data_IF_436812947626
#
_entry.id   IF_436812947626
#
_cell.length_a   1.000
_cell.length_b   1.000
_cell.length_c   1.000
_cell.angle_alpha   90.00
_cell.angle_beta   90.00
_cell.angle_gamma   90.00
#
_symmetry.space_group_name_H-M   'P 1'
#
loop_
_entity.id
_entity.type
_entity.pdbx_description
1 polymer ?
#
# COMPACT_ATOMS: atom_id res chain seq x y z
N UNK A 1 3.51 9.32 -19.22
CA UNK A 1 4.50 8.76 -18.64
C UNK A 1 3.40 8.54 -17.71
N UNK A 2 3.10 7.21 -17.73
CA UNK A 2 2.76 6.60 -16.82
C UNK A 2 3.76 5.97 -15.51
N UNK A 3 3.27 6.54 -14.64
CA UNK A 3 4.09 6.54 -13.05
C UNK A 3 3.59 5.03 -12.68
N UNK A 4 4.57 4.23 -13.05
CA UNK A 4 3.97 3.15 -11.94
C UNK A 4 4.19 2.75 -10.38
N UNK A 5 3.25 1.94 -9.84
CA UNK A 5 3.29 1.36 -8.36
C UNK A 5 3.95 0.18 -8.45
N UNK A 6 5.23 -0.44 -7.39
CA UNK A 6 5.81 -1.31 -7.43
C UNK A 6 5.54 -1.82 -6.35
N UNK A 7 5.28 -2.72 -5.91
CA UNK A 7 5.28 -3.79 -4.22
C UNK A 7 6.55 -4.47 -4.08
N UNK A 8 7.33 -4.81 -3.37
CA UNK A 8 8.12 -5.33 -2.64
C UNK A 8 7.44 -6.00 -1.18
N UNK A 9 7.98 -7.01 -1.12
CA UNK A 9 7.78 -7.59 0.43
C UNK A 9 8.88 -8.76 0.52
N UNK A 10 8.90 -8.97 2.18
CA UNK A 10 10.10 -9.52 2.68
C UNK A 10 9.58 -10.87 2.95
N UNK A 11 8.15 -11.62 2.63
CA UNK A 11 7.38 -12.49 3.20
C UNK A 11 7.83 -12.77 2.00
N UNK A 12 7.89 -14.34 2.33
CA UNK A 12 7.95 -15.64 1.07
C UNK A 12 6.33 -15.88 0.45
N UNK A 13 6.13 -16.10 -0.76
CA UNK A 13 5.01 -16.54 -1.20
C UNK A 13 3.57 -15.07 -0.73
N UNK A 14 3.85 -13.78 -0.57
CA UNK A 14 3.36 -12.38 -0.62
C UNK A 14 3.18 -12.22 -2.09
N UNK A 15 1.61 -11.99 -2.27
CA UNK A 15 0.38 -11.79 -3.73
C UNK A 15 0.51 -10.12 -3.55
N UNK A 16 0.93 -9.41 -4.08
CA UNK A 16 0.30 -7.89 -4.11
C UNK A 16 -1.41 -7.76 -4.38
N UNK A 17 -1.34 -8.66 -5.37
CA UNK A 17 -3.55 -8.51 -6.04
C UNK A 17 -4.11 -9.36 -4.53
N UNK A 18 -3.63 -9.92 -3.81
CA UNK A 18 -4.53 -10.18 -2.66
C UNK A 18 -4.29 -9.50 -1.41
N UNK A 19 -3.37 -8.38 -1.22
CA UNK A 19 -3.17 -7.87 -0.10
C UNK A 19 -4.12 -6.58 -0.39
N UNK A 20 -4.29 -6.04 0.87
CA UNK A 20 -5.01 -5.11 1.03
C UNK A 20 -4.56 -3.33 1.02
N UNK A 21 -2.96 -3.90 0.71
CA UNK A 21 -2.12 -2.63 0.77
C UNK A 21 -2.12 -2.35 -1.02
N UNK A 22 -2.37 -3.12 -1.64
CA UNK A 22 -2.40 -3.03 -3.30
C UNK A 22 -3.73 -2.07 -3.67
N UNK A 23 -4.99 -2.88 -2.95
CA UNK A 23 -6.24 -2.60 -3.00
C UNK A 23 -6.23 -1.02 -2.58
N UNK A 24 -5.53 -1.06 -1.58
CA UNK A 24 -5.83 0.42 -0.56
C UNK A 24 -4.88 1.61 -1.70
N UNK A 25 -3.96 0.94 -2.11
CA UNK A 25 -3.22 2.37 -3.29
C UNK A 25 -4.02 2.46 -4.36
N UNK A 26 -4.52 1.46 -4.80
CA UNK A 26 -5.32 1.49 -6.18
C UNK A 26 -6.83 2.68 -5.81
N UNK A 27 -7.50 2.90 -4.71
CA UNK A 27 -8.61 3.17 -4.28
C UNK A 27 -7.79 4.33 -4.17
N UNK A 28 -6.95 5.04 -3.54
CA UNK A 28 -6.28 6.22 -2.99
C UNK A 28 -6.15 7.04 -4.26
N UNK A 29 -5.84 6.30 -5.46
CA UNK A 29 -5.22 6.72 -6.83
C UNK A 29 -6.40 7.31 -7.19
N UNK A 30 -7.62 6.40 -7.35
CA UNK A 30 -8.90 6.47 -7.85
C UNK A 30 -9.50 7.44 -7.30
N UNK A 31 -9.71 8.03 -5.60
CA UNK A 31 -10.26 8.36 -4.95
C UNK A 31 -10.16 10.18 -5.08
N UNK A 32 -8.56 10.09 -5.31
CA UNK A 32 -7.67 10.91 -5.58
C UNK A 32 -7.89 11.74 -6.87
N UNK A 33 -7.73 11.18 -7.79
CA UNK A 33 -7.34 11.10 -9.32
C UNK A 33 -5.86 11.35 -9.74
N UNK A 34 -4.90 10.70 -8.75
CA UNK A 34 -3.35 10.83 -8.13
C UNK A 34 -2.87 9.83 -8.90
N UNK A 35 -2.80 10.43 -10.46
CA UNK A 35 -2.03 9.33 -11.32
C UNK A 35 -0.35 9.36 -11.06
N UNK A 36 0.48 9.57 -9.49
CA UNK A 36 1.99 9.42 -9.06
C UNK A 36 1.77 8.05 -9.01
N UNK A 37 3.21 7.85 -9.53
CA UNK A 37 3.85 6.21 -9.17
C UNK A 37 4.38 5.94 -7.20
N UNK A 38 4.88 4.98 -6.95
CA UNK A 38 5.64 4.83 -5.60
C UNK A 38 6.25 3.52 -5.86
N UNK A 39 7.22 3.26 -4.81
CA UNK A 39 7.28 1.65 -4.61
C UNK A 39 7.69 1.48 -3.08
N UNK A 40 6.86 0.58 -2.82
CA UNK A 40 5.82 0.22 -1.30
C UNK A 40 6.70 -1.01 -0.71
N UNK A 41 7.54 -0.69 -0.17
CA UNK A 41 8.44 -1.84 0.83
C UNK A 41 7.78 -2.23 2.19
N UNK A 42 7.18 -3.29 2.25
CA UNK A 42 6.52 -3.73 3.03
C UNK A 42 7.42 -4.69 4.02
N UNK A 43 8.08 -4.23 5.01
CA UNK A 43 8.76 -5.26 5.53
C UNK A 43 8.22 -5.75 7.17
N UNK A 44 7.56 -7.21 6.88
CA UNK A 44 6.71 -7.68 7.86
C UNK A 44 8.16 -8.17 9.28
N UNK A 45 8.03 -7.94 10.01
CA UNK A 45 8.66 -8.44 11.22
C UNK A 45 7.32 -9.51 12.01
N UNK A 46 6.52 -9.23 11.96
CA UNK A 46 5.69 -10.27 12.27
C UNK A 46 5.08 -10.99 10.95
N UNK A 47 4.94 -12.80 11.42
CA UNK A 47 4.67 -13.73 9.91
C UNK A 47 3.29 -13.38 9.23
N UNK A 48 2.95 -13.59 7.93
CA UNK A 48 1.55 -13.40 7.77
C UNK A 48 0.77 -14.29 8.78
N UNK A 49 0.35 -14.00 9.41
CA UNK A 49 -1.03 -15.06 10.59
C UNK A 49 -2.38 -15.26 9.84
N UNK A 50 -2.76 -16.34 8.88
CA UNK A 50 -3.30 -16.65 8.71
C UNK A 50 -5.01 -15.96 9.11
N UNK A 51 -5.43 -14.90 8.45
CA UNK A 51 -6.78 -14.16 8.96
C UNK A 51 -6.78 -13.10 10.22
N UNK A 52 -5.48 -12.70 10.87
CA UNK A 52 -5.99 -11.71 11.81
C UNK A 52 -4.80 -10.17 11.36
N UNK A 53 -5.39 -9.13 10.91
CA UNK A 53 -4.83 -8.21 11.78
C UNK A 53 -3.53 -7.32 11.30
N UNK A 54 -2.83 -8.31 10.28
CA UNK A 54 -1.57 -7.69 9.66
C UNK A 54 -2.01 -6.99 8.48
N UNK A 55 -2.21 -7.35 7.84
CA UNK A 55 -2.72 -6.57 6.22
C UNK A 55 -3.25 -5.13 5.98
N UNK A 56 -4.16 -5.23 7.30
CA UNK A 56 -5.06 -3.46 7.36
C UNK A 56 -3.84 -2.71 8.12
N UNK A 57 -3.00 -2.81 8.96
CA UNK A 57 -1.66 -2.41 9.73
C UNK A 57 -1.16 -1.76 8.57
N UNK A 58 -0.63 -2.22 7.64
CA UNK A 58 0.62 -2.12 6.36
C UNK A 58 -0.63 -1.49 5.47
N UNK A 59 -1.61 -1.21 4.84
CA UNK A 59 -2.41 -0.83 4.33
C UNK A 59 -2.96 0.40 5.19
N UNK A 60 -3.25 1.06 6.28
CA UNK A 60 -3.63 2.22 6.91
C UNK A 60 -2.43 2.60 6.86
N UNK A 61 -0.89 2.59 7.22
CA UNK A 61 0.12 2.58 6.74
C UNK A 61 0.72 3.48 5.74
N UNK A 62 0.41 2.26 4.57
CA UNK A 62 0.67 2.68 3.12
C UNK A 62 -0.16 4.00 3.03
N UNK A 63 -1.45 4.18 3.01
CA UNK A 63 -2.58 5.39 2.49
C UNK A 63 -1.79 6.17 3.35
N UNK A 64 -1.65 6.56 4.80
CA UNK A 64 -0.82 7.56 5.40
C UNK A 64 0.85 7.88 4.43
N UNK A 65 1.45 7.10 3.89
CA UNK A 65 2.96 7.59 3.40
C UNK A 65 2.56 8.33 2.27
N UNK A 66 1.14 7.39 1.28
CA UNK A 66 1.13 7.74 -0.23
C UNK A 66 0.60 9.62 0.06
N UNK A 67 -0.48 9.47 1.23
CA UNK A 67 -1.09 11.05 1.39
C UNK A 67 0.05 11.85 1.19
N UNK A 68 1.49 11.63 2.06
CA UNK A 68 2.37 12.64 2.35
C UNK A 68 3.38 13.06 0.93
N UNK A 69 3.16 11.84 0.56
CA UNK A 69 4.39 11.26 -0.44
C UNK A 69 3.89 12.30 -1.74
N UNK A 70 2.76 11.83 -2.03
CA UNK A 70 1.69 12.48 -3.11
C UNK A 70 1.03 13.99 -2.66
N UNK A 71 1.18 14.96 -1.64
CA UNK A 71 1.29 15.84 -1.06
C UNK A 71 -0.28 16.09 -1.33
N UNK A 72 -1.37 15.32 -0.80
CA UNK A 72 -3.13 14.67 -0.98
C UNK A 72 -3.53 15.90 -0.30
N UNK A 73 -2.81 16.23 0.72
CA UNK A 73 -3.36 16.85 2.09
C UNK A 73 -4.83 15.65 2.72
N UNK A 74 -5.18 14.95 2.66
CA UNK A 74 -6.26 13.69 3.14
C UNK A 74 -6.41 14.26 4.69
N UNK A 75 -7.25 14.22 5.44
CA UNK A 75 -7.39 14.25 6.43
C UNK A 75 -7.73 12.65 7.17
N UNK A 76 -6.93 12.19 8.70
CA UNK A 76 -6.23 11.57 8.74
C UNK A 76 -7.20 10.32 10.09
#
# INVERSE_FOLDING_TARGET
>A
MSQNIEFKCDVPNWVPEESLVSKATSLLQEVTGCAKGATIDINKRIPLMSGLGGDSSDAAATLRGLNKLWGLNLSQ
#
